data_IF_766483566585
#
_entry.id   IF_766483566585
#
_cell.length_a   1.000
_cell.length_b   1.000
_cell.length_c   1.000
_cell.angle_alpha   90.00
_cell.angle_beta   90.00
_cell.angle_gamma   90.00
#
_symmetry.space_group_name_H-M   'P 1'
#
loop_
_entity.id
_entity.type
_entity.pdbx_description
1 polymer ?
#
# COMPACT_ATOMS: atom_id res chain seq x y z
N UNK A 1 -2.18 -44.23 -46.80
CA UNK A 1 -1.24 -43.17 -46.70
C UNK A 1 -2.28 -42.43 -45.49
N UNK A 2 -1.33 -42.68 -44.00
CA UNK A 2 -1.88 -42.10 -43.14
C UNK A 2 -1.38 -40.74 -42.44
N UNK A 3 -2.05 -39.78 -42.79
CA UNK A 3 -1.34 -38.27 -42.76
C UNK A 3 -1.81 -38.49 -41.31
N UNK A 4 -0.84 -38.09 -40.44
CA UNK A 4 -0.59 -38.22 -39.21
C UNK A 4 -0.52 -36.21 -38.93
N UNK A 5 -1.95 -35.77 -38.58
CA UNK A 5 -2.31 -34.37 -38.09
C UNK A 5 -1.44 -34.04 -36.72
N UNK A 6 -0.34 -33.45 -36.87
CA UNK A 6 -0.09 -32.65 -35.36
C UNK A 6 -0.41 -31.76 -35.04
N UNK A 7 -1.62 -31.78 -34.10
CA UNK A 7 -1.65 -30.68 -33.45
C UNK A 7 -0.93 -30.15 -32.51
N UNK A 8 -0.60 -28.76 -32.92
CA UNK A 8 0.25 -27.99 -32.21
C UNK A 8 -0.68 -27.21 -31.24
N UNK A 9 -0.12 -28.20 -30.38
CA UNK A 9 -1.10 -27.42 -29.05
C UNK A 9 -0.06 -25.72 -28.67
N UNK A 10 -0.86 -24.85 -28.47
CA UNK A 10 0.01 -23.57 -28.11
C UNK A 10 -0.47 -23.05 -26.94
N UNK A 11 0.30 -23.47 -26.10
CA UNK A 11 0.90 -23.11 -25.05
C UNK A 11 0.42 -21.60 -24.23
N UNK A 12 -0.45 -21.56 -23.80
CA UNK A 12 -0.60 -19.75 -23.55
C UNK A 12 -0.04 -19.95 -21.92
N UNK A 13 0.83 -19.53 -21.68
CA UNK A 13 1.14 -19.18 -20.51
C UNK A 13 0.69 -17.97 -19.91
N UNK A 14 0.66 -17.70 -18.81
CA UNK A 14 -0.11 -16.49 -18.31
C UNK A 14 0.82 -15.86 -17.82
N UNK A 15 0.69 -14.56 -18.72
CA UNK A 15 1.70 -13.44 -18.53
C UNK A 15 1.48 -12.95 -16.59
N UNK A 16 2.65 -12.98 -16.36
CA UNK A 16 2.93 -12.40 -15.05
C UNK A 16 2.96 -10.82 -14.55
N UNK A 17 2.05 -10.50 -14.33
CA UNK A 17 2.44 -8.59 -14.35
C UNK A 17 3.29 -8.12 -13.98
N UNK A 18 3.60 -7.12 -14.47
CA UNK A 18 5.45 -7.10 -14.64
C UNK A 18 5.41 -6.30 -12.92
N UNK A 19 6.14 -6.24 -12.17
CA UNK A 19 6.47 -6.10 -10.74
C UNK A 19 7.28 -4.64 -10.75
N UNK A 20 7.00 -3.79 -10.34
CA UNK A 20 8.38 -2.06 -9.83
C UNK A 20 8.34 -2.90 -8.27
N UNK A 21 9.97 -2.25 -8.06
CA UNK A 21 10.59 -2.26 -6.81
C UNK A 21 10.59 -0.66 -6.53
N UNK A 22 10.15 -0.14 -5.53
CA UNK A 22 10.65 1.14 -4.82
C UNK A 22 11.68 0.70 -3.44
N UNK A 23 12.75 2.05 -3.24
CA UNK A 23 13.27 1.52 -2.00
C UNK A 23 14.09 0.51 -2.34
N UNK A 24 14.69 -0.63 -0.67
CA UNK A 24 15.14 -1.27 -0.68
C UNK A 24 13.91 -2.73 -1.27
N UNK A 25 14.81 -3.94 -1.35
CA UNK A 25 14.28 -5.33 -1.75
C UNK A 25 13.23 -5.49 -0.54
N UNK A 26 12.64 -6.06 -0.74
CA UNK A 26 11.70 -6.84 0.47
C UNK A 26 12.06 -7.87 0.94
N UNK A 27 12.53 -7.78 2.34
CA UNK A 27 13.08 -8.89 2.92
C UNK A 27 12.43 -10.04 3.63
N UNK A 28 11.01 -10.76 3.10
CA UNK A 28 10.23 -11.26 4.41
C UNK A 28 9.60 -11.04 5.26
N UNK A 29 9.33 -9.97 5.94
CA UNK A 29 8.78 -8.96 7.21
C UNK A 29 7.57 -9.96 7.34
N UNK A 30 6.80 -10.29 8.36
CA UNK A 30 5.49 -10.82 8.49
C UNK A 30 4.82 -10.44 7.85
N UNK A 31 3.71 -10.96 7.07
CA UNK A 31 2.66 -10.64 6.44
C UNK A 31 1.29 -10.07 7.50
N UNK A 32 0.97 -9.44 6.96
CA UNK A 32 -0.46 -8.56 8.59
C UNK A 32 -1.44 -8.03 7.01
N UNK A 33 -2.49 -8.88 7.59
CA UNK A 33 -3.54 -8.32 6.85
C UNK A 33 -4.05 -6.72 7.14
N UNK A 34 -4.63 -5.92 6.05
CA UNK A 34 -4.87 -4.10 6.09
C UNK A 34 -6.40 -4.93 7.14
N UNK A 35 -6.94 -5.74 6.77
CA UNK A 35 -7.73 -4.99 7.74
C UNK A 35 -7.81 -5.25 9.38
N UNK A 36 -6.94 -6.01 9.53
CA UNK A 36 -6.08 -6.71 11.20
C UNK A 36 -5.15 -5.47 11.54
N UNK A 37 -4.85 -4.96 10.53
CA UNK A 37 -3.61 -3.44 10.92
C UNK A 37 -4.60 -2.22 11.03
N UNK A 38 -5.77 -2.04 10.68
CA UNK A 38 -6.76 -1.16 11.43
C UNK A 38 -7.47 -1.36 11.74
N UNK A 39 -7.68 -2.51 12.56
CA UNK A 39 -8.28 -3.07 13.95
C UNK A 39 -7.75 -2.93 14.98
N UNK A 40 -6.58 -3.74 15.44
CA UNK A 40 -5.49 -3.72 16.31
C UNK A 40 -4.50 -3.05 16.01
N UNK A 41 -4.00 -1.56 15.40
CA UNK A 41 -3.13 -0.84 15.04
C UNK A 41 -2.04 -0.94 16.10
N UNK A 42 -2.49 -0.67 17.54
CA UNK A 42 -1.63 -0.93 18.42
C UNK A 42 -0.81 -2.02 18.54
N UNK A 43 -1.33 -3.03 18.43
CA UNK A 43 -0.54 -4.03 18.64
C UNK A 43 1.01 -4.58 17.61
N UNK A 44 0.64 -3.59 16.72
CA UNK A 44 1.69 -3.45 15.46
C UNK A 44 2.45 -2.51 15.63
N UNK A 45 2.55 -1.53 16.53
CA UNK A 45 2.87 -0.23 16.18
C UNK A 45 4.79 -0.83 16.84
N UNK A 46 5.18 0.19 15.90
CA UNK A 46 6.63 -0.46 16.15
C UNK A 46 7.53 -1.33 15.58
N UNK A 47 6.59 -2.21 15.36
CA UNK A 47 6.94 -3.52 14.26
C UNK A 47 7.24 -3.45 12.72
N UNK A 48 8.08 -4.43 12.28
CA UNK A 48 8.58 -3.75 10.38
C UNK A 48 7.29 -5.13 10.54
N UNK A 49 6.55 -5.03 9.40
CA UNK A 49 5.51 -5.76 8.54
C UNK A 49 5.41 -5.57 7.47
N UNK A 50 4.33 -6.74 6.53
CA UNK A 50 4.48 -6.56 5.09
C UNK A 50 3.24 -6.41 5.16
N UNK A 51 2.64 -5.64 4.59
CA UNK A 51 1.02 -5.28 4.15
C UNK A 51 0.72 -5.21 2.75
N UNK A 52 -0.10 -6.32 1.64
CA UNK A 52 -0.51 -5.84 0.53
C UNK A 52 -2.19 -5.82 0.79
N UNK A 53 -2.06 -4.48 -0.33
CA UNK A 53 -3.15 -3.54 -0.75
C UNK A 53 -3.55 -3.14 -1.68
N UNK A 54 -4.04 -3.12 -2.23
CA UNK A 54 -4.49 -1.50 -3.29
C UNK A 54 -3.99 -0.53 -3.36
N UNK A 55 -3.25 0.63 -4.07
CA UNK A 55 -3.58 1.83 -3.52
C UNK A 55 -4.80 2.24 -3.99
N UNK A 56 -4.98 3.07 -3.28
CA UNK A 56 -6.32 4.09 -3.25
C UNK A 56 -6.20 5.55 -3.61
N UNK A 57 -4.99 6.30 -3.24
CA UNK A 57 -4.61 7.43 -3.89
C UNK A 57 -2.90 7.13 -3.72
N UNK A 58 -2.38 8.17 -4.07
CA UNK A 58 -0.96 8.48 -4.34
C UNK A 58 -1.06 9.87 -4.36
N UNK A 59 0.21 10.58 -3.51
CA UNK A 59 0.46 11.79 -4.18
C UNK A 59 0.85 12.54 -5.20
N UNK A 60 -0.29 13.07 -5.50
CA UNK A 60 -0.43 13.10 -7.47
C UNK A 60 1.01 14.05 -7.69
N UNK A 61 1.63 15.46 -6.82
CA UNK A 61 2.79 16.08 -6.95
C UNK A 61 3.91 15.68 -7.41
N UNK A 62 4.29 14.42 -6.36
CA UNK A 62 5.85 13.90 -6.28
C UNK A 62 5.85 12.45 -6.10
N UNK A 63 4.52 11.86 -5.47
CA UNK A 63 4.37 10.06 -5.29
C UNK A 63 4.84 10.12 -4.18
N UNK A 64 5.29 10.62 -3.13
CA UNK A 64 5.69 10.84 -1.77
C UNK A 64 4.87 10.35 -0.55
N UNK A 65 4.01 10.02 -1.08
CA UNK A 65 3.00 9.30 -0.02
C UNK A 65 2.05 8.53 -0.92
N UNK A 66 1.32 7.30 -0.10
CA UNK A 66 0.24 6.79 -0.68
C UNK A 66 -0.62 6.05 0.49
N UNK A 67 -1.99 5.68 -0.09
CA UNK A 67 -2.97 5.07 1.04
C UNK A 67 -3.28 3.82 0.22
N UNK A 68 -3.09 2.84 1.44
CA UNK A 68 -3.57 1.47 1.01
C UNK A 68 -5.00 1.66 2.04
N UNK A 69 -5.84 0.32 0.79
CA UNK A 69 -7.21 0.31 1.84
C UNK A 69 -7.73 -0.67 0.70
N UNK A 70 -8.82 -1.54 1.37
CA UNK A 70 -9.17 -2.75 0.86
C UNK A 70 -10.66 -2.74 0.37
N UNK A 71 -10.84 -0.83 0.34
CA UNK A 71 -12.26 -0.75 -0.06
C UNK A 71 -12.27 0.80 -0.51
N UNK A 72 -13.05 1.16 -1.87
CA UNK A 72 -13.18 2.89 -1.87
C UNK A 72 -13.54 3.97 -1.23
N UNK A 73 -13.94 3.38 0.11
CA UNK A 73 -14.56 4.24 1.11
C UNK A 73 -14.17 3.67 2.18
N UNK A 74 -14.20 4.02 3.75
CA UNK A 74 -13.51 4.19 4.80
C UNK A 74 -12.11 4.16 5.53
N UNK A 75 -11.64 3.57 6.21
CA UNK A 75 -10.26 3.73 7.10
C UNK A 75 -9.61 3.22 5.71
N UNK A 76 -8.13 3.77 5.79
CA UNK A 76 -7.08 3.63 5.02
C UNK A 76 -5.70 3.37 6.26
N UNK A 77 -4.98 3.32 5.29
CA UNK A 77 -3.03 2.92 5.81
C UNK A 77 -2.20 3.97 4.92
N UNK A 78 -1.79 4.87 5.53
CA UNK A 78 -1.01 5.80 4.72
C UNK A 78 0.37 5.55 4.78
N UNK A 79 0.83 5.15 3.71
CA UNK A 79 2.15 4.67 3.62
C UNK A 79 3.09 6.40 3.01
N UNK A 80 4.26 6.14 4.09
CA UNK A 80 5.15 7.36 3.78
C UNK A 80 6.56 6.57 3.55
N UNK A 81 7.70 7.24 3.01
CA UNK A 81 8.83 6.60 2.63
C UNK A 81 9.98 7.05 3.52
N UNK A 82 11.04 6.37 3.85
CA UNK A 82 11.60 6.29 4.73
C UNK A 82 12.50 7.66 4.48
N UNK A 83 12.53 8.02 5.32
CA UNK A 83 13.67 9.31 4.68
C UNK A 83 13.85 10.11 3.91
N UNK A 84 11.96 10.08 2.94
CA UNK A 84 11.93 10.74 1.61
C UNK A 84 12.85 10.24 0.66
N UNK A 85 13.27 9.02 0.88
CA UNK A 85 14.42 7.94 0.18
C UNK A 85 14.16 7.44 -1.27
N UNK A 86 12.25 7.61 -1.35
CA UNK A 86 12.44 6.80 -2.42
C UNK A 86 10.83 7.61 -2.80
N UNK A 87 10.44 7.60 -3.79
CA UNK A 87 8.85 7.67 -4.48
C UNK A 87 8.09 6.60 -5.02
N UNK A 88 6.68 6.79 -5.27
CA UNK A 88 6.08 5.72 -6.05
C UNK A 88 5.72 6.53 -7.27
N UNK A 89 5.59 5.67 -8.78
CA UNK A 89 4.84 6.52 -9.92
C UNK A 89 3.44 7.09 -9.75
N UNK A 90 3.87 8.66 -10.08
CA UNK A 90 2.78 9.47 -9.65
C UNK A 90 1.01 8.89 -10.17
N UNK A 91 0.79 7.95 -11.26
CA UNK A 91 -0.03 7.10 -11.43
C UNK A 91 -0.20 5.95 -10.67
N UNK A 92 0.32 5.74 -9.46
CA UNK A 92 0.47 4.53 -8.85
C UNK A 92 -1.18 3.85 -8.17
N UNK A 93 -1.96 4.85 -8.34
CA UNK A 93 -3.41 4.36 -7.48
C UNK A 93 -4.23 3.71 -8.64
N UNK A 94 -4.99 2.96 -8.00
CA UNK A 94 -5.07 1.22 -8.42
C UNK A 94 -4.48 0.68 -8.69
N UNK A 95 -3.13 0.47 -8.50
CA UNK A 95 -2.39 -0.47 -8.75
C UNK A 95 -2.03 -1.28 -7.23
N UNK A 96 -2.15 -2.65 -7.15
CA UNK A 96 -1.74 -3.31 -5.67
C UNK A 96 -0.37 -2.92 -5.32
N UNK A 97 -0.16 -2.69 -4.16
CA UNK A 97 1.15 -2.62 -3.24
C UNK A 97 1.96 -3.54 -2.42
N UNK A 98 2.73 -4.21 -1.96
CA UNK A 98 3.33 -4.75 -1.09
C UNK A 98 4.25 -4.13 -0.55
N UNK A 99 4.22 -3.90 0.57
CA UNK A 99 4.80 -2.72 1.62
C UNK A 99 5.19 -3.63 2.34
N UNK A 100 6.61 -3.18 2.74
CA UNK A 100 7.31 -3.80 3.72
C UNK A 100 7.81 -2.05 4.89
N UNK A 101 7.12 -2.27 5.55
CA UNK A 101 7.53 -0.83 6.60
C UNK A 101 7.03 -1.05 8.46
N UNK A 102 7.52 0.01 9.38
CA UNK A 102 6.92 0.09 10.11
C UNK A 102 6.13 0.27 10.37
N UNK A 103 4.91 -0.11 11.63
CA UNK A 103 3.95 0.70 11.73
C UNK A 103 4.38 1.91 12.88
N UNK A 104 3.57 2.78 12.45
CA UNK A 104 3.00 3.52 13.54
C UNK A 104 1.67 4.26 13.40
N UNK A 105 1.57 4.37 14.47
CA UNK A 105 0.11 5.30 14.86
C UNK A 105 -0.16 6.67 15.51
N UNK A 106 -0.23 7.27 14.21
CA UNK A 106 0.03 9.12 14.49
C UNK A 106 -1.97 9.94 15.24
N UNK A 107 -0.97 10.54 16.35
CA UNK A 107 -2.61 11.73 16.62
C UNK A 107 -2.63 12.55 15.62
N UNK A 108 -3.34 13.70 15.23
CA UNK A 108 -3.34 14.49 14.43
C UNK A 108 -4.11 15.26 15.66
N UNK A 109 -3.63 17.10 14.57
CA UNK A 109 -4.89 17.94 14.96
C UNK A 109 -5.51 18.30 14.18
N UNK A 110 -6.46 19.12 14.39
CA UNK A 110 -7.47 19.20 13.74
C UNK A 110 -6.59 19.68 12.39
N UNK A 111 -5.86 20.80 12.22
CA UNK A 111 -5.58 21.38 10.97
C UNK A 111 -4.90 20.70 9.97
N UNK A 112 -3.94 19.56 11.04
CA UNK A 112 -3.00 18.62 9.97
C UNK A 112 -4.31 17.18 9.39
N UNK A 113 -5.37 16.95 10.29
CA UNK A 113 -6.22 15.98 9.84
C UNK A 113 -6.90 17.15 8.74
N UNK A 114 -7.39 18.06 8.26
CA UNK A 114 -7.74 18.22 7.30
C UNK A 114 -7.13 18.78 6.20
N UNK A 115 -5.70 19.25 6.16
CA UNK A 115 -4.87 18.95 4.98
C UNK A 115 -4.56 17.87 4.22
N UNK A 116 -4.50 16.53 5.34
CA UNK A 116 -4.96 15.11 4.47
C UNK A 116 -6.08 15.02 3.82
N UNK A 117 -7.01 15.56 4.45
CA UNK A 117 -8.12 15.47 3.77
C UNK A 117 -8.46 16.10 2.78
N UNK A 118 -7.88 17.22 2.58
CA UNK A 118 -7.87 18.48 1.23
C UNK A 118 -6.61 17.47 0.08
N UNK A 119 -6.05 16.94 0.79
CA UNK A 119 -5.37 15.72 -0.47
C UNK A 119 -6.00 14.66 -0.92
N UNK A 120 -7.37 14.27 -0.29
CA UNK A 120 -7.63 13.10 -0.60
C UNK A 120 -7.91 12.26 0.07
N UNK A 121 -7.16 12.26 1.20
CA UNK A 121 -7.24 10.98 2.43
C UNK A 121 -7.90 10.99 3.14
N UNK A 122 -9.00 9.64 3.48
CA UNK A 122 -9.31 9.33 4.75
C UNK A 122 -8.82 9.64 6.03
N UNK A 123 -9.36 10.35 6.91
CA UNK A 123 -8.63 10.37 8.30
C UNK A 123 -10.01 10.10 9.69
N UNK A 124 -9.36 8.63 10.11
CA UNK A 124 -10.11 8.40 11.21
C UNK A 124 -10.06 8.85 12.20
N UNK A 125 -11.41 9.20 12.80
CA UNK A 125 -11.69 10.02 14.11
C UNK A 125 -12.20 8.66 15.03
N UNK A 126 -11.24 9.08 16.23
CA UNK A 126 -11.47 7.90 17.34
C UNK A 126 -12.76 8.62 18.43
N UNK A 127 -12.86 7.40 18.90
CA UNK A 127 -14.78 8.14 20.22
C UNK A 127 -14.24 8.97 20.76
N UNK A 128 -12.97 9.20 21.02
CA UNK A 128 -12.64 10.73 22.14
C UNK A 128 -12.66 12.03 21.14
N UNK A 129 -12.87 11.98 20.01
CA UNK A 129 -13.22 12.94 19.28
C UNK A 129 -11.40 13.46 18.35
N UNK A 130 -10.99 12.81 18.60
CA UNK A 130 -9.21 13.33 18.40
C UNK A 130 -9.18 12.38 17.10
N UNK A 131 -8.45 12.81 15.93
CA UNK A 131 -8.18 12.38 15.02
C UNK A 131 -6.78 10.94 14.83
N UNK A 132 -6.51 10.09 14.52
CA UNK A 132 -5.93 9.06 14.35
C UNK A 132 -5.30 8.67 13.19
N UNK A 133 -4.26 8.61 12.31
CA UNK A 133 -4.00 7.64 11.54
C UNK A 133 -3.15 6.11 11.39
N UNK A 134 -3.72 5.51 10.87
CA UNK A 134 -2.08 4.41 11.22
C UNK A 134 -1.49 4.23 9.61
N UNK A 135 0.02 4.52 9.69
CA UNK A 135 0.83 4.76 9.02
C UNK A 135 2.12 3.48 8.78
N UNK A 136 2.55 3.26 7.65
CA UNK A 136 3.50 2.41 7.56
C UNK A 136 4.49 3.47 7.00
N UNK A 137 6.22 3.32 7.75
CA UNK A 137 7.12 4.17 7.32
C UNK A 137 8.22 3.02 6.56
N UNK A 138 7.74 3.02 4.81
CA UNK A 138 7.80 2.00 3.94
C UNK A 138 9.49 2.12 3.97
N UNK A 139 10.10 0.95 4.10
CA UNK A 139 11.30 0.71 3.74
C UNK A 139 11.87 0.39 2.34
N UNK A 140 10.41 -0.65 1.84
CA UNK A 140 10.67 -1.21 0.34
C UNK A 140 9.06 -1.07 0.17
N UNK A 141 8.94 -1.36 -1.16
CA UNK A 141 7.29 -1.14 -2.01
C UNK A 141 7.80 -1.91 -2.80
N UNK A 142 6.78 -2.80 -3.30
CA UNK A 142 6.68 -3.40 -4.77
C UNK A 142 5.31 -3.62 -5.55
N UNK A 143 5.19 -2.73 -6.56
CA UNK A 143 4.22 -2.16 -7.32
C UNK A 143 3.60 -3.59 -8.67
N UNK A 144 2.13 -3.55 -8.31
CA UNK A 144 1.59 -4.54 -9.86
C UNK A 144 0.31 -3.73 -10.42
N UNK A 145 0.71 -3.64 -11.37
CA UNK A 145 -0.58 -3.02 -12.06
C UNK A 145 -1.99 -4.07 -12.22
#
# INVERSE_FOLDING_TARGET
MNALLIALVLTVTPEVPATMTRGEKLKGAEQVELAKLLASPTEFEGKTVAVEAKIRKACEKKGCWMELAGTEKGPGVRVTFKDYGFFVPLDSAGSTAKVEGVVKVAMLDDAKAKHYEAEGATVPKGKDGKYREVQLVAVGVELRK
#
